data_IF_391209462706
#
_entry.id   IF_391209462706
#
_cell.length_a   1.000
_cell.length_b   1.000
_cell.length_c   1.000
_cell.angle_alpha   90.00
_cell.angle_beta   90.00
_cell.angle_gamma   90.00
#
_symmetry.space_group_name_H-M   'P 1'
#
loop_
_entity.id
_entity.type
_entity.pdbx_description
1 polymer ?
#
# COMPACT_ATOMS: atom_id res chain seq x y z
N UNK A 1 49.77 39.61 22.60
CA UNK A 1 49.16 39.10 21.63
C UNK A 1 48.93 37.53 21.85
N UNK A 2 47.83 37.03 22.39
CA UNK A 2 46.89 35.61 22.71
C UNK A 2 47.23 35.04 21.42
N UNK A 3 47.80 33.63 21.71
CA UNK A 3 46.87 32.88 20.70
C UNK A 3 47.11 31.33 21.83
N UNK A 4 45.74 31.40 22.38
CA UNK A 4 45.91 29.76 22.88
C UNK A 4 45.20 28.87 21.82
N UNK A 5 46.10 27.92 21.46
CA UNK A 5 45.66 27.20 20.09
C UNK A 5 44.89 25.87 20.82
N UNK A 6 43.49 26.02 21.41
CA UNK A 6 42.57 25.00 21.63
C UNK A 6 42.23 23.85 20.27
N UNK A 7 43.60 23.20 20.54
CA UNK A 7 43.01 21.74 20.01
C UNK A 7 41.72 20.87 20.20
N UNK A 8 40.83 21.16 19.44
CA UNK A 8 39.48 20.79 19.49
C UNK A 8 39.45 19.15 18.46
N UNK A 9 39.50 18.34 19.91
CA UNK A 9 39.65 16.97 19.49
C UNK A 9 38.06 16.52 19.83
N UNK A 10 37.51 16.73 18.29
CA UNK A 10 36.31 16.35 18.05
C UNK A 10 36.45 14.91 17.91
N UNK A 11 36.29 14.18 19.27
CA UNK A 11 36.02 12.70 18.79
C UNK A 11 34.49 12.44 18.20
N UNK A 12 35.21 12.42 16.94
CA UNK A 12 33.69 11.65 16.10
C UNK A 12 33.75 10.17 16.84
N UNK A 13 32.85 10.14 17.58
CA UNK A 13 32.08 8.71 18.23
C UNK A 13 31.33 8.45 16.80
N UNK A 14 32.00 7.68 16.48
CA UNK A 14 30.86 7.44 15.14
C UNK A 14 29.67 7.21 15.35
N UNK A 15 28.86 7.95 15.06
CA UNK A 15 27.72 7.74 14.81
C UNK A 15 27.07 6.90 14.04
N UNK A 16 27.00 5.28 14.65
CA UNK A 16 26.50 4.19 13.38
C UNK A 16 25.56 5.31 12.42
N UNK A 17 25.64 4.65 11.19
CA UNK A 17 25.15 5.45 9.78
C UNK A 17 23.26 4.82 10.97
N UNK A 18 22.78 5.92 10.11
CA UNK A 18 21.46 5.02 10.60
C UNK A 18 20.80 3.67 9.86
N UNK A 19 20.81 3.27 10.53
CA UNK A 19 19.91 1.57 10.08
C UNK A 19 19.41 1.53 9.28
N UNK A 20 19.29 1.49 7.82
CA UNK A 20 18.83 1.53 6.61
C UNK A 20 17.55 0.48 7.20
N UNK A 21 16.50 1.02 7.85
CA UNK A 21 15.24 0.13 8.37
C UNK A 21 14.36 -0.37 6.73
N UNK A 22 14.36 -1.37 6.53
CA UNK A 22 13.70 -1.90 5.57
C UNK A 22 11.94 -1.73 5.49
N UNK A 23 11.06 -0.50 5.65
CA UNK A 23 10.18 -1.52 5.68
C UNK A 23 8.95 -2.31 4.93
N UNK A 24 8.89 -3.17 5.29
CA UNK A 24 8.28 -4.56 4.51
C UNK A 24 6.02 -3.85 4.40
N UNK A 25 5.76 -3.46 3.44
CA UNK A 25 4.57 -3.60 3.14
C UNK A 25 4.32 -4.48 1.82
N UNK A 26 2.85 -4.50 1.64
CA UNK A 26 1.85 -5.09 0.62
C UNK A 26 0.50 -4.54 0.73
N UNK A 27 -0.03 -5.50 -0.54
CA UNK A 27 -1.58 -5.16 -0.90
C UNK A 27 -1.64 -6.37 -0.93
N UNK A 28 -3.21 -6.78 -0.33
CA UNK A 28 -3.38 -8.45 -0.41
C UNK A 28 -5.25 -8.20 -0.79
N UNK A 29 -5.47 -8.16 -2.17
CA UNK A 29 -7.06 -8.97 -2.15
C UNK A 29 -7.92 -9.94 -1.94
N UNK A 30 -8.60 -9.98 -0.57
CA UNK A 30 -8.80 -11.42 0.08
C UNK A 30 -10.07 -11.95 -0.19
N UNK A 31 -10.85 -11.13 -1.44
CA UNK A 31 -11.77 -11.38 -2.44
C UNK A 31 -13.25 -11.75 -1.56
N UNK A 32 -13.89 -10.86 -1.90
CA UNK A 32 -15.24 -10.99 -0.59
C UNK A 32 -15.02 -11.03 0.79
N UNK A 33 -13.87 -10.08 1.26
CA UNK A 33 -14.02 -10.21 2.67
C UNK A 33 -15.05 -9.94 3.46
N UNK A 34 -15.85 -10.48 4.25
CA UNK A 34 -17.01 -10.40 4.83
C UNK A 34 -16.94 -11.31 6.05
N UNK A 35 -18.33 -11.07 6.93
CA UNK A 35 -18.56 -12.32 7.99
C UNK A 35 -18.80 -13.50 7.85
N UNK A 36 -19.11 -14.01 6.69
CA UNK A 36 -18.82 -15.42 6.41
C UNK A 36 -17.54 -15.77 6.22
N UNK A 37 -16.62 -15.16 5.55
CA UNK A 37 -15.41 -15.29 5.19
C UNK A 37 -14.82 -15.77 6.75
N UNK A 38 -15.01 -14.59 7.74
CA UNK A 38 -14.34 -14.40 8.72
C UNK A 38 -14.46 -15.28 9.93
N UNK A 39 -15.60 -15.98 9.75
CA UNK A 39 -15.97 -17.33 10.41
C UNK A 39 -14.63 -18.34 10.31
N UNK A 40 -14.71 -18.57 8.95
CA UNK A 40 -13.71 -19.56 8.70
C UNK A 40 -12.49 -19.81 9.29
N UNK A 41 -11.91 -20.76 10.19
CA UNK A 41 -10.59 -20.74 10.91
C UNK A 41 -9.51 -20.79 10.15
N UNK A 42 -9.58 -21.51 9.28
CA UNK A 42 -8.62 -21.90 8.28
C UNK A 42 -7.85 -20.82 7.19
N UNK A 43 -8.88 -20.40 7.06
CA UNK A 43 -8.80 -18.89 6.08
C UNK A 43 -8.17 -17.96 7.23
N UNK A 44 -8.81 -17.51 8.35
CA UNK A 44 -8.29 -16.50 9.17
C UNK A 44 -6.93 -16.92 9.61
N UNK A 45 -6.35 -18.40 9.91
CA UNK A 45 -5.40 -18.55 10.34
C UNK A 45 -3.95 -17.96 9.43
N UNK A 46 -4.69 -18.45 7.96
CA UNK A 46 -3.94 -18.48 7.02
C UNK A 46 -3.50 -16.54 6.58
N UNK A 47 -4.44 -15.92 6.94
CA UNK A 47 -4.62 -14.48 6.29
C UNK A 47 -3.53 -13.85 8.00
N UNK A 48 -3.63 -14.56 8.78
CA UNK A 48 -2.94 -13.93 10.25
C UNK A 48 -1.69 -14.23 9.40
N UNK A 49 -0.88 -15.38 9.49
CA UNK A 49 0.46 -15.72 8.78
C UNK A 49 0.83 -14.79 7.90
N UNK A 50 0.09 -14.32 6.79
CA UNK A 50 0.26 -13.60 5.84
C UNK A 50 0.09 -12.01 6.99
N UNK A 51 -0.46 -11.84 7.34
CA UNK A 51 -0.36 -10.02 7.89
C UNK A 51 0.93 -9.91 8.28
N UNK A 52 1.32 -10.97 9.65
CA UNK A 52 2.51 -10.74 10.32
C UNK A 52 3.83 -10.81 9.98
N UNK A 53 3.78 -10.74 8.42
CA UNK A 53 5.24 -10.89 7.86
C UNK A 53 5.49 -9.26 7.15
N UNK A 54 4.12 -8.44 7.72
CA UNK A 54 4.00 -6.96 7.36
C UNK A 54 4.43 -5.98 8.51
N UNK A 55 5.43 -4.77 8.01
CA UNK A 55 4.72 -3.61 8.84
C UNK A 55 4.00 -3.35 8.75
N UNK A 56 3.15 -2.90 7.11
CA UNK A 56 2.07 -2.67 6.92
C UNK A 56 1.41 -3.23 5.58
N UNK A 57 0.03 -3.69 5.77
CA UNK A 57 -0.09 -3.61 4.15
C UNK A 57 -1.84 -3.54 4.35
N UNK A 58 -2.13 -3.23 2.97
CA UNK A 58 -3.17 -3.28 2.65
C UNK A 58 -4.11 -3.93 2.48
N UNK A 59 -5.39 -4.42 2.77
CA UNK A 59 -6.05 -5.01 2.79
C UNK A 59 -7.86 -4.73 1.43
N UNK A 60 -8.13 -5.61 0.57
CA UNK A 60 -8.89 -5.08 -0.60
C UNK A 60 -10.24 -6.26 -0.19
N UNK A 61 -10.71 -5.83 -0.97
CA UNK A 61 -12.26 -6.53 -0.47
C UNK A 61 -13.06 -6.68 0.51
N UNK A 62 -12.82 -5.41 1.23
CA UNK A 62 -13.77 -5.79 2.55
C UNK A 62 -15.31 -5.60 2.14
N UNK A 63 -15.94 -6.63 2.57
CA UNK A 63 -17.47 -6.36 2.20
C UNK A 63 -18.19 -6.51 3.43
N UNK A 64 -18.15 -6.11 4.34
CA UNK A 64 -18.95 -6.20 5.81
C UNK A 64 -19.38 -4.33 6.07
N UNK A 65 -20.46 -4.12 6.21
CA UNK A 65 -20.99 -2.77 6.73
C UNK A 65 -20.64 -2.71 8.27
N UNK A 66 -20.85 -3.21 9.02
CA UNK A 66 -20.52 -3.38 10.19
C UNK A 66 -19.01 -3.52 10.74
N UNK A 67 -18.16 -3.53 9.66
CA UNK A 67 -16.27 -4.06 10.47
C UNK A 67 -16.46 -5.11 11.18
N UNK A 68 -17.12 -5.71 11.47
CA UNK A 68 -16.86 -7.14 12.28
C UNK A 68 -16.10 -7.94 12.02
N UNK A 69 -15.59 -7.83 10.68
CA UNK A 69 -15.08 -8.64 9.86
C UNK A 69 -13.57 -8.24 10.14
N UNK A 70 -13.20 -7.02 9.85
CA UNK A 70 -11.94 -6.46 9.62
C UNK A 70 -11.58 -6.16 11.53
N UNK A 71 -12.45 -6.03 12.30
CA UNK A 71 -12.22 -6.60 13.47
C UNK A 71 -11.62 -7.77 14.05
N UNK A 72 -12.69 -9.00 13.66
CA UNK A 72 -12.62 -9.86 14.30
C UNK A 72 -10.82 -10.51 13.73
N UNK A 73 -9.91 -10.10 12.19
CA UNK A 73 -8.66 -10.40 11.74
C UNK A 73 -7.81 -9.89 12.80
N UNK A 74 -8.03 -7.87 12.85
CA UNK A 74 -6.85 -7.55 13.92
C UNK A 74 -7.24 -8.06 15.29
N UNK A 75 -8.06 -8.68 15.73
CA UNK A 75 -8.02 -9.24 16.88
C UNK A 75 -7.09 -10.48 16.61
N UNK A 76 -7.81 -11.44 15.73
CA UNK A 76 -6.35 -12.47 15.56
C UNK A 76 -4.81 -12.01 15.18
N UNK A 77 -4.67 -11.35 14.22
CA UNK A 77 -3.22 -10.86 14.12
C UNK A 77 -2.55 -10.73 16.16
N UNK A 78 -3.41 -9.53 16.51
CA UNK A 78 -2.67 -9.08 17.49
C UNK A 78 -2.41 -10.05 18.83
N UNK A 79 -3.61 -11.22 18.70
CA UNK A 79 -3.37 -12.84 19.36
C UNK A 79 -2.10 -13.49 19.18
N UNK A 80 -2.03 -13.37 18.14
CA UNK A 80 -0.67 -13.90 17.56
C UNK A 80 0.38 -13.49 17.02
N UNK A 81 0.82 -12.29 17.63
CA UNK A 81 1.92 -11.43 17.97
C UNK A 81 2.04 -10.71 18.94
N UNK A 82 2.45 -11.22 20.19
CA UNK A 82 2.91 -10.80 21.54
C UNK A 82 3.95 -10.14 21.52
N UNK A 83 3.84 -9.22 21.89
CA UNK A 83 4.78 -7.96 22.20
C UNK A 83 4.75 -6.75 20.95
N UNK A 84 4.09 -7.28 19.68
CA UNK A 84 3.73 -6.29 18.85
C UNK A 84 2.69 -5.95 18.30
N UNK A 85 1.95 -4.97 18.33
CA UNK A 85 0.70 -4.46 18.56
C UNK A 85 0.23 -4.09 16.73
N UNK A 86 -0.54 -4.43 16.09
CA UNK A 86 -1.36 -4.16 15.02
C UNK A 86 -2.12 -2.77 15.22
N UNK A 87 -2.74 -2.04 14.35
CA UNK A 87 -3.69 -0.94 14.00
C UNK A 87 -4.55 -1.32 12.46
N UNK A 88 -5.86 -1.06 12.80
CA UNK A 88 -6.10 -0.81 11.23
C UNK A 88 -6.80 0.41 11.11
N UNK A 89 -6.47 0.89 9.77
CA UNK A 89 -7.62 2.13 9.19
C UNK A 89 -8.52 1.59 8.46
N UNK A 90 -9.91 1.81 7.64
CA UNK A 90 -10.18 1.25 6.86
C UNK A 90 -11.00 2.80 6.31
N UNK A 91 -11.10 2.45 4.81
CA UNK A 91 -11.97 3.61 3.70
C UNK A 91 -13.21 3.74 4.04
N UNK A 92 -13.58 4.48 3.38
CA UNK A 92 -15.53 4.97 2.92
C UNK A 92 -15.66 3.67 2.23
N UNK A 93 -17.10 3.41 2.49
CA UNK A 93 -17.66 1.61 1.11
C UNK A 93 -17.95 2.33 -0.29
N UNK A 94 -17.47 1.92 -0.92
CA UNK A 94 -17.22 2.47 -2.52
C UNK A 94 -17.69 1.40 -3.28
N UNK A 95 -18.43 1.90 -4.20
CA UNK A 95 -18.98 0.77 -5.28
C UNK A 95 -19.92 1.69 -6.15
N UNK A 96 -20.34 1.19 -7.30
CA UNK A 96 -21.45 1.62 -8.45
C UNK A 96 -22.64 1.19 -7.97
N UNK A 97 -23.00 -0.35 -7.52
CA UNK A 97 -23.20 -0.88 -6.73
C UNK A 97 -24.20 -1.02 -5.45
N UNK A 98 -25.01 -1.75 -4.74
CA UNK A 98 -25.49 -2.34 -3.76
C UNK A 98 -24.31 -2.70 -3.16
N UNK A 99 -23.80 -3.80 -3.97
CA UNK A 99 -22.55 -4.25 -3.15
C UNK A 99 -21.23 -3.08 -3.11
N UNK A 100 -21.23 -3.02 -1.96
CA UNK A 100 -19.63 -2.18 -1.50
C UNK A 100 -18.61 -2.46 -0.96
N UNK A 101 -17.49 -2.04 -1.47
CA UNK A 101 -16.08 -2.56 -0.73
C UNK A 101 -15.91 -1.47 0.00
N UNK A 102 -15.09 -1.78 0.56
CA UNK A 102 -13.76 -1.00 1.90
C UNK A 102 -11.98 -1.14 1.13
N UNK A 103 -11.37 -0.67 1.69
CA UNK A 103 -9.61 -0.82 1.72
C UNK A 103 -9.76 -0.35 3.10
N UNK A 104 -8.59 -1.33 3.87
CA UNK A 104 -8.17 -1.07 4.66
C UNK A 104 -6.72 -1.21 4.76
N UNK A 105 -6.16 -0.52 5.86
CA UNK A 105 -4.88 -0.28 5.97
C UNK A 105 -4.21 -0.99 7.49
N UNK A 106 -3.84 -1.61 7.45
CA UNK A 106 -3.47 -2.79 8.76
C UNK A 106 -1.62 -2.77 8.82
N UNK A 107 -1.60 -2.11 9.55
CA UNK A 107 0.18 -1.94 10.53
C UNK A 107 0.57 -1.76 11.76
N UNK A 108 1.57 -1.86 12.36
CA UNK A 108 2.27 -1.69 12.88
C UNK A 108 2.53 -0.31 13.81
N UNK A 109 2.13 0.19 14.39
CA UNK A 109 2.40 1.79 14.87
C UNK A 109 3.37 2.30 15.60
N UNK A 110 4.25 1.17 16.00
CA UNK A 110 5.49 1.16 16.36
C UNK A 110 6.94 1.68 15.01
N UNK A 111 6.46 1.03 14.32
CA UNK A 111 6.72 1.66 12.58
C UNK A 111 6.46 2.68 11.83
N UNK A 112 4.94 2.66 11.86
CA UNK A 112 3.99 3.21 11.19
C UNK A 112 3.34 4.40 11.69
N UNK A 113 3.08 5.91 11.58
CA UNK A 113 1.89 5.82 11.90
C UNK A 113 1.50 6.85 10.87
N UNK A 114 -0.11 6.50 10.88
CA UNK A 114 -1.03 7.05 10.12
C UNK A 114 -1.64 8.37 9.97
N UNK A 115 -1.30 9.91 9.30
CA UNK A 115 -1.34 10.62 9.94
C UNK A 115 -3.31 11.12 9.27
N UNK A 116 -3.26 10.58 8.58
CA UNK A 116 -5.12 11.04 7.54
C UNK A 116 -4.94 9.46 6.46
N UNK A 117 -6.40 9.54 6.53
CA UNK A 117 -7.41 9.39 5.18
C UNK A 117 -8.18 9.74 4.10
N UNK A 118 -8.10 9.85 3.34
CA UNK A 118 -9.25 10.58 2.33
C UNK A 118 -9.10 9.37 1.34
N UNK A 119 -10.57 9.47 0.41
CA UNK A 119 -10.89 8.50 -0.59
C UNK A 119 -11.04 10.13 -1.56
N UNK A 120 -9.79 9.27 -2.64
CA UNK A 120 -9.84 10.91 -4.08
C UNK A 120 -10.63 10.83 -4.48
N UNK A 121 -11.11 12.28 -4.84
CA UNK A 121 -11.90 12.84 -5.74
C UNK A 121 -11.88 12.83 -6.89
N UNK A 122 -10.69 13.35 -7.39
CA UNK A 122 -10.18 13.74 -9.08
C UNK A 122 -10.81 13.07 -9.71
N UNK A 123 -11.19 12.88 -10.93
CA UNK A 123 -11.74 11.50 -11.72
C UNK A 123 -12.70 10.64 -10.79
N UNK A 124 -13.02 10.81 -9.95
CA UNK A 124 -13.62 10.11 -9.44
C UNK A 124 -15.31 9.25 -9.60
N UNK A 125 -15.55 9.89 -10.99
CA UNK A 125 -16.32 9.26 -12.25
C UNK A 125 -15.66 8.43 -13.02
N UNK A 126 -14.79 7.99 -13.34
CA UNK A 126 -14.02 7.36 -13.99
C UNK A 126 -13.50 5.75 -13.23
N UNK A 127 -13.66 5.62 -11.89
CA UNK A 127 -13.44 4.26 -11.04
C UNK A 127 -14.63 3.88 -10.66
N UNK A 128 -14.49 2.18 -10.30
CA UNK A 128 -15.87 1.98 -10.02
C UNK A 128 -15.54 2.08 -8.12
N UNK A 129 -14.44 2.18 -7.98
CA UNK A 129 -14.03 2.54 -6.63
C UNK A 129 -12.95 3.17 -6.45
N UNK A 130 -13.13 4.68 -6.02
CA UNK A 130 -12.13 5.84 -6.07
C UNK A 130 -11.16 5.47 -5.08
N UNK A 131 -9.96 5.77 -5.23
CA UNK A 131 -8.35 5.50 -4.61
C UNK A 131 -8.84 6.05 -3.20
N UNK A 132 -8.02 5.16 -1.66
CA UNK A 132 -8.34 5.90 -0.97
C UNK A 132 -6.03 6.13 -0.88
N UNK A 133 -5.83 7.71 -0.03
CA UNK A 133 -4.49 7.95 0.22
C UNK A 133 -4.64 7.86 1.44
N UNK A 134 -3.69 7.48 2.11
CA UNK A 134 -3.02 7.25 3.73
C UNK A 134 -1.86 7.49 3.59
N UNK A 135 -1.95 8.95 4.26
CA UNK A 135 -0.30 9.94 4.82
C UNK A 135 0.28 9.30 5.55
N UNK A 136 1.22 8.48 5.54
CA UNK A 136 2.36 8.07 6.54
C UNK A 136 3.59 8.67 7.09
N UNK A 137 3.84 8.62 7.90
CA UNK A 137 5.21 8.90 8.78
C UNK A 137 6.18 7.57 8.63
N UNK A 138 7.20 7.22 8.25
CA UNK A 138 7.71 6.08 9.20
C UNK A 138 8.66 6.59 10.17
N UNK A 139 8.51 6.04 11.15
CA UNK A 139 8.57 6.25 12.77
C UNK A 139 10.88 6.47 12.92
N UNK A 140 11.10 5.42 12.06
CA UNK A 140 13.16 5.74 12.49
C UNK A 140 12.84 7.15 11.87
N UNK A 141 12.88 6.89 9.98
CA UNK A 141 13.10 8.03 9.53
C UNK A 141 12.48 9.44 9.23
N UNK A 142 11.63 9.19 10.09
CA UNK A 142 10.66 10.53 9.50
C UNK A 142 10.16 11.37 7.98
N UNK A 143 10.08 9.88 7.48
CA UNK A 143 10.15 9.82 5.98
C UNK A 143 8.19 10.18 5.97
N UNK A 144 7.48 11.18 5.30
CA UNK A 144 6.24 11.24 4.80
C UNK A 144 5.93 10.52 3.51
N UNK A 145 5.35 9.51 3.64
CA UNK A 145 4.85 8.76 2.47
C UNK A 145 3.66 8.98 2.12
N UNK A 146 2.76 9.35 0.72
CA UNK A 146 1.16 9.60 0.20
C UNK A 146 1.21 7.88 -0.24
N UNK A 147 0.47 6.93 0.67
CA UNK A 147 0.15 5.91 -0.03
C UNK A 147 -1.35 5.28 -0.66
N UNK A 148 -1.54 5.61 -2.04
CA UNK A 148 -2.24 5.84 -2.96
C UNK A 148 -2.96 3.99 -2.92
N UNK A 149 -3.88 3.74 -2.35
CA UNK A 149 -4.45 2.08 -2.10
C UNK A 149 -5.47 2.20 -3.43
N UNK A 150 -5.70 1.28 -4.15
CA UNK A 150 -6.35 1.03 -5.80
C UNK A 150 -6.66 -0.58 -5.68
N UNK A 151 -7.76 -0.62 -5.99
CA UNK A 151 -8.46 -2.07 -6.71
C UNK A 151 -9.29 -1.87 -7.95
N UNK A 152 -8.45 -1.78 -8.67
CA UNK A 152 -9.27 -1.70 -10.20
C UNK A 152 -10.08 -2.75 -10.90
N UNK A 153 -11.41 -2.10 -11.59
CA UNK A 153 -12.46 -2.80 -12.05
C UNK A 153 -11.60 -3.46 -13.14
N UNK A 154 -11.66 -5.18 -13.12
CA UNK A 154 -11.08 -5.60 -14.53
C UNK A 154 -12.00 -5.19 -15.87
N UNK A 155 -13.26 -4.48 -15.89
CA UNK A 155 -13.78 -4.36 -16.88
C UNK A 155 -13.51 -2.79 -17.41
N UNK A 156 -12.66 -2.38 -16.28
CA UNK A 156 -12.38 -0.34 -16.98
C UNK A 156 -11.12 -0.24 -17.06
N UNK A 157 -9.98 -1.43 -16.74
CA UNK A 157 -8.82 -1.20 -16.10
C UNK A 157 -8.21 -0.50 -17.01
N UNK A 158 -8.50 -0.06 -18.58
CA UNK A 158 -7.49 1.25 -19.12
C UNK A 158 -7.91 2.37 -18.65
N UNK A 159 -9.45 2.40 -18.25
CA UNK A 159 -9.67 3.84 -18.20
C UNK A 159 -9.22 4.35 -16.57
N UNK A 160 -9.52 3.33 -15.77
CA UNK A 160 -9.30 3.54 -14.09
C UNK A 160 -7.74 3.82 -14.14
N UNK A 161 -6.64 3.15 -14.62
CA UNK A 161 -4.82 3.35 -14.71
C UNK A 161 -4.73 4.70 -15.20
N UNK A 162 -5.72 5.39 -16.13
CA UNK A 162 -5.77 6.71 -17.11
C UNK A 162 -5.95 7.31 -15.94
N UNK A 163 -7.05 7.38 -15.29
CA UNK A 163 -7.55 8.31 -14.27
C UNK A 163 -6.56 8.32 -13.00
N UNK A 164 -5.91 7.34 -13.00
CA UNK A 164 -4.99 7.28 -11.44
C UNK A 164 -4.27 8.23 -12.16
N UNK A 165 -3.62 8.12 -13.31
CA UNK A 165 -2.49 9.01 -13.16
C UNK A 165 -2.71 10.65 -12.67
N UNK A 166 -3.76 11.25 -13.00
CA UNK A 166 -4.17 12.62 -12.52
C UNK A 166 -4.90 12.85 -11.09
N UNK A 167 -5.27 11.45 -10.23
CA UNK A 167 -5.06 11.25 -8.89
C UNK A 167 -4.16 11.23 -7.90
N UNK A 168 -2.61 10.96 -8.65
CA UNK A 168 -1.04 10.86 -8.10
C UNK A 168 -0.99 12.19 -6.83
N UNK A 169 -1.45 13.61 -7.54
CA UNK A 169 -1.23 14.94 -7.31
C UNK A 169 -2.08 14.78 -6.13
N UNK A 170 -3.07 15.03 -6.53
CA UNK A 170 -4.21 14.73 -5.12
C UNK A 170 -3.83 13.95 -3.82
N UNK A 171 -3.08 12.75 -3.89
CA UNK A 171 -2.68 12.08 -2.81
C UNK A 171 -1.26 12.67 -2.12
N UNK A 172 -0.60 13.06 -3.23
CA UNK A 172 0.32 14.06 -2.64
C UNK A 172 0.47 14.84 -1.84
N UNK A 173 -0.77 16.33 -2.67
CA UNK A 173 -1.08 17.25 -2.09
C UNK A 173 -1.57 17.14 -0.32
N UNK A 174 -2.70 15.95 -0.31
CA UNK A 174 -2.98 16.04 0.76
C UNK A 174 -2.40 15.13 1.94
N UNK A 175 -1.18 14.47 1.41
CA UNK A 175 -0.19 13.83 2.49
C UNK A 175 0.68 14.81 2.68
N UNK A 176 1.09 15.57 1.70
CA UNK A 176 2.03 16.74 1.94
C UNK A 176 3.18 16.56 1.72
N UNK A 177 3.68 15.61 0.67
CA UNK A 177 4.89 15.05 0.21
C UNK A 177 4.39 14.41 -1.19
N UNK A 178 5.86 14.21 -1.99
CA UNK A 178 6.12 13.64 -3.10
C UNK A 178 6.34 12.33 -3.10
N UNK A 179 6.93 11.35 -2.26
CA UNK A 179 7.07 10.38 -1.62
C UNK A 179 5.97 9.83 -2.02
N UNK A 180 5.38 9.22 -3.41
CA UNK A 180 4.46 8.14 -3.56
C UNK A 180 4.78 7.18 -3.74
N UNK A 181 3.35 6.23 -3.00
CA UNK A 181 3.38 4.59 -3.23
C UNK A 181 2.33 4.12 -4.07
N UNK A 182 1.91 3.64 -5.15
CA UNK A 182 0.83 3.09 -5.27
C UNK A 182 0.49 1.74 -4.83
N UNK A 183 0.03 1.54 -4.48
CA UNK A 183 0.14 -0.37 -3.87
C UNK A 183 -1.78 -0.77 -3.92
N UNK A 184 -1.56 -2.21 -4.54
CA UNK A 184 -3.21 -2.46 -4.58
C UNK A 184 -3.22 -3.36 -6.09
N UNK A 185 -4.44 -4.62 -6.40
CA UNK A 185 -4.74 -5.18 -7.04
C UNK A 185 -5.14 -4.35 -8.40
N UNK A 186 -4.23 -4.43 -8.82
CA UNK A 186 -4.60 -2.73 -10.44
C UNK A 186 -5.50 -3.94 -11.56
N UNK A 187 -5.21 -5.28 -11.52
CA UNK A 187 -5.73 -5.74 -13.15
C UNK A 187 -4.76 -5.72 -14.01
N UNK A 188 -3.31 -5.37 -14.13
CA UNK A 188 -2.33 -4.55 -14.95
C UNK A 188 -1.98 -5.86 -15.92
N UNK A 189 -2.39 -6.58 -16.07
CA UNK A 189 -2.04 -7.92 -17.10
C UNK A 189 -2.85 -9.04 -17.89
N UNK A 190 -2.34 -9.65 -18.60
CA UNK A 190 -3.33 -10.82 -19.13
C UNK A 190 -4.80 -10.13 -19.83
N UNK A 191 -5.76 -11.34 -19.77
CA UNK A 191 -6.79 -10.53 -20.54
C UNK A 191 -7.50 -9.32 -20.65
N UNK A 192 -7.55 -8.56 -19.09
CA UNK A 192 -7.61 -6.74 -18.89
C UNK A 192 -6.92 -6.00 -19.16
N UNK A 193 -5.21 -6.53 -19.54
CA UNK A 193 -4.99 -5.44 -20.03
C UNK A 193 -3.81 -5.60 -21.08
N UNK A 194 -4.37 -5.68 -22.57
CA UNK A 194 -3.62 -6.03 -23.89
C UNK A 194 -1.81 -5.25 -23.13
N UNK A 195 -0.77 -5.86 -23.67
CA UNK A 195 0.95 -4.90 -23.72
C UNK A 195 0.78 -3.97 -24.37
N UNK A 196 0.39 -4.16 -25.45
CA UNK A 196 -0.05 -2.65 -26.20
C UNK A 196 -0.69 -1.42 -25.31
N UNK A 197 -2.03 -1.81 -24.71
CA UNK A 197 -2.50 -0.74 -24.10
C UNK A 197 -1.87 -0.23 -22.51
N UNK A 198 -1.05 -0.77 -21.80
CA UNK A 198 -0.31 -0.97 -20.83
C UNK A 198 0.66 -0.05 -21.17
N UNK A 199 1.65 -0.14 -22.55
CA UNK A 199 2.61 0.41 -22.52
C UNK A 199 2.54 1.84 -23.16
N UNK A 200 0.84 2.54 -23.33
CA UNK A 200 0.53 3.58 -23.37
C UNK A 200 0.09 4.26 -22.36
N UNK A 201 0.17 3.36 -21.13
CA UNK A 201 -0.70 4.09 -19.89
C UNK A 201 0.65 5.19 -19.37
N UNK A 202 -0.12 6.80 -18.82
CA UNK A 202 0.59 7.41 -18.56
C UNK A 202 1.63 7.08 -17.65
N UNK A 203 1.13 6.38 -16.76
CA UNK A 203 1.92 5.87 -15.30
C UNK A 203 2.75 5.13 -15.48
N UNK A 204 2.53 3.97 -17.37
CA UNK A 204 3.56 3.82 -17.80
C UNK A 204 4.81 3.96 -18.78
N UNK A 205 4.58 5.12 -19.35
CA UNK A 205 5.45 5.94 -20.10
C UNK A 205 6.38 6.72 -19.32
N UNK A 206 5.80 7.88 -18.22
CA UNK A 206 6.22 8.20 -17.53
C UNK A 206 7.51 8.35 -16.60
N UNK A 207 8.58 7.88 -16.83
CA UNK A 207 9.69 7.56 -16.02
C UNK A 207 9.94 8.61 -14.70
N UNK A 208 8.98 9.08 -14.17
CA UNK A 208 8.86 9.54 -12.83
C UNK A 208 8.67 8.34 -11.96
N UNK A 209 7.70 7.23 -12.52
CA UNK A 209 7.50 6.20 -11.79
C UNK A 209 8.03 5.19 -11.61
N UNK A 210 8.55 4.38 -11.03
CA UNK A 210 9.45 3.02 -11.14
C UNK A 210 8.58 1.84 -10.95
N UNK A 211 8.58 1.56 -11.43
CA UNK A 211 7.63 -0.39 -11.69
C UNK A 211 8.01 -1.35 -11.01
N UNK A 212 7.94 -1.85 -9.38
CA UNK A 212 8.53 -2.61 -8.83
C UNK A 212 8.17 -3.90 -9.01
N UNK A 213 6.45 -4.06 -9.28
CA UNK A 213 6.22 -5.83 -9.98
C UNK A 213 6.45 -5.45 -11.13
N UNK A 214 7.54 -6.17 -11.79
CA UNK A 214 7.74 -6.39 -12.84
C UNK A 214 6.49 -7.29 -14.13
N UNK A 215 6.17 -7.05 -15.26
CA UNK A 215 5.45 -7.75 -15.73
C UNK A 215 5.54 -9.79 -15.82
N UNK A 216 6.73 -9.99 -15.33
CA UNK A 216 7.30 -11.58 -15.21
C UNK A 216 6.97 -12.16 -13.70
N UNK A 217 6.38 -11.33 -12.33
CA UNK A 217 5.99 -11.41 -11.32
C UNK A 217 4.74 -11.73 -11.21
N UNK A 218 4.37 -13.06 -11.26
CA UNK A 218 3.00 -13.93 -11.31
C UNK A 218 2.53 -13.39 -9.71
N UNK A 219 1.50 -12.65 -9.62
CA UNK A 219 0.61 -12.07 -8.31
C UNK A 219 -0.40 -12.96 -7.80
N UNK A 220 -1.26 -13.86 -9.11
CA UNK A 220 -2.26 -14.58 -8.62
C UNK A 220 -2.12 -15.80 -7.84
N UNK A 221 -3.24 -16.39 -7.04
CA UNK A 221 -3.85 -17.46 -6.47
C UNK A 221 -4.25 -18.27 -7.07
N UNK A 222 -4.38 -18.28 -8.34
CA UNK A 222 -5.02 -19.16 -9.22
C UNK A 222 -4.35 -19.73 -10.73
N UNK A 223 -4.35 -20.55 -11.10
CA UNK A 223 -3.51 -21.15 -12.16
C UNK A 223 -2.83 -20.73 -13.66
N UNK A 224 -3.32 -19.54 -13.36
CA UNK A 224 -2.85 -17.78 -14.33
C UNK A 224 -2.14 -17.08 -14.10
N UNK A 225 -0.65 -17.26 -14.69
CA UNK A 225 0.62 -16.60 -14.55
C UNK A 225 0.15 -15.13 -14.91
N UNK A 226 0.08 -14.41 -13.98
CA UNK A 226 -0.70 -12.81 -14.43
C UNK A 226 0.13 -11.77 -13.30
N UNK A 227 0.75 -10.30 -13.95
CA UNK A 227 1.28 -9.31 -13.00
C UNK A 227 -0.03 -8.79 -12.76
N UNK A 228 -1.26 -8.87 -12.02
CA UNK A 228 -2.05 -8.20 -11.89
C UNK A 228 -2.00 -7.14 -10.25
N UNK A 229 -0.83 -7.32 -9.70
CA UNK A 229 -0.31 -6.33 -8.65
C UNK A 229 0.78 -5.88 -9.35
N UNK A 230 0.70 -4.39 -9.16
CA UNK A 230 1.76 -3.40 -9.54
C UNK A 230 1.99 -2.43 -8.16
N UNK A 231 3.16 -2.00 -8.44
CA UNK A 231 3.94 -0.48 -7.88
C UNK A 231 4.36 -0.12 -8.75
N UNK A 232 4.19 1.25 -8.58
CA UNK A 232 3.86 2.16 -9.04
C UNK A 232 5.30 3.24 -7.89
N UNK A 233 6.28 3.78 -8.02
CA UNK A 233 7.08 4.46 -6.91
C UNK A 233 7.39 5.84 -7.66
N UNK A 234 6.72 7.32 -7.06
CA UNK A 234 7.61 8.18 -7.77
C UNK A 234 9.01 8.63 -7.07
N UNK A 235 10.43 8.47 -7.56
CA UNK A 235 11.67 8.61 -6.50
C UNK A 235 11.70 9.71 -6.55
N UNK A 236 12.15 10.10 -5.04
CA UNK A 236 13.44 10.72 -4.13
C UNK A 236 13.63 9.73 -2.86
N UNK A 237 14.36 8.49 -2.85
CA UNK A 237 14.05 8.15 -1.63
C UNK A 237 13.81 6.69 -1.76
N UNK A 238 14.56 5.47 -1.20
CA UNK A 238 14.12 4.48 -2.09
C UNK A 238 13.94 3.42 -0.29
N UNK A 239 12.35 3.01 -0.55
CA UNK A 239 12.65 1.09 -0.06
C UNK A 239 12.76 0.31 -0.51
N UNK A 240 13.74 -0.35 -0.62
CA UNK A 240 13.94 -1.51 -1.63
C UNK A 240 13.54 -3.11 -0.29
N UNK A 241 12.88 -3.77 -1.07
CA UNK A 241 12.33 -5.17 -0.38
C UNK A 241 12.22 -6.41 -1.36
N UNK A 242 13.08 -6.83 -1.26
CA UNK A 242 12.90 -8.52 -1.68
C UNK A 242 11.67 -9.11 -1.70
N UNK A 243 11.26 -9.19 -2.80
CA UNK A 243 9.63 -10.64 -3.61
C UNK A 243 11.02 -11.77 -3.56
N UNK A 244 10.78 -12.44 -2.17
CA UNK A 244 10.92 -13.78 -2.62
C UNK A 244 9.62 -14.58 -2.02
N UNK A 245 8.98 -15.81 -3.25
CA UNK A 245 7.81 -16.59 -2.57
C UNK A 245 8.00 -17.24 -1.07
#
# INVERSE_FOLDING_TARGET
MILLSLLLVVCLLGLPAPSEQKIKSAAFNVQVFGKSKSTKADVMKLLVDIFLRYHGAVIEEIRDNTDEAIQRLLTAINAASPGVRYEVRVGERKGRSASKEQIGFIFRPDNITVVGLASMRTRMAEFERPPDCFSLIIKESGLRVALLAIHVSPKYVVKELDALYDVTNECERFAGTTNLVLLGDMNADCTYLSKQARDKLRLRTDRQYAWRITDDMDTTVSDTKCAYDSRGAHEKGMLKEDARR
#
